data_IF_133128206258
#
_entry.id   IF_133128206258
#
_cell.length_a   1.000
_cell.length_b   1.000
_cell.length_c   1.000
_cell.angle_alpha   90.00
_cell.angle_beta   90.00
_cell.angle_gamma   90.00
#
_symmetry.space_group_name_H-M   'P 1'
#
loop_
_entity.id
_entity.type
_entity.pdbx_description
1 polymer ?
#
# COMPACT_ATOMS: atom_id res chain seq x y z
N UNK A 1 11.76 2.50 -10.06
CA UNK A 1 10.11 2.40 -9.86
C UNK A 1 9.85 3.26 -8.55
N UNK A 2 9.03 3.83 -8.71
CA UNK A 2 8.54 5.08 -7.63
C UNK A 2 8.11 3.75 -6.47
N UNK A 3 6.95 2.75 -6.89
CA UNK A 3 7.10 1.85 -5.87
C UNK A 3 7.37 0.58 -5.72
N UNK A 4 8.38 0.27 -4.75
CA UNK A 4 8.51 -0.83 -4.64
C UNK A 4 7.87 -1.97 -4.47
N UNK A 5 8.34 -3.42 -4.58
CA UNK A 5 7.99 -4.80 -4.25
C UNK A 5 6.65 -4.58 -3.28
N UNK A 6 6.81 -4.17 -2.06
CA UNK A 6 6.20 -4.30 -0.66
C UNK A 6 4.97 -3.33 -1.39
N UNK A 7 5.04 -1.90 -1.50
CA UNK A 7 4.24 -0.91 -1.46
C UNK A 7 2.55 -1.96 -3.04
N UNK A 8 3.29 -2.47 -3.98
CA UNK A 8 2.91 -2.99 -4.95
C UNK A 8 2.08 -4.37 -4.58
N UNK A 9 2.41 -5.23 -3.67
CA UNK A 9 1.92 -6.09 -3.05
C UNK A 9 0.42 -5.80 -2.03
N UNK A 10 1.10 -4.51 -1.43
CA UNK A 10 0.70 -3.97 -0.36
C UNK A 10 -1.09 -3.62 -0.81
N UNK A 11 -0.87 -2.62 -1.94
CA UNK A 11 -2.58 -2.50 -2.62
C UNK A 11 -2.93 -3.65 -3.42
N UNK A 12 -2.25 -4.38 -3.83
CA UNK A 12 -2.84 -5.47 -4.38
C UNK A 12 -4.15 -6.29 -3.84
N UNK A 13 -2.97 -6.48 -2.50
CA UNK A 13 -4.05 -7.35 -1.26
C UNK A 13 -5.04 -6.27 -0.79
N UNK A 14 -4.69 -5.13 -0.75
CA UNK A 14 -6.42 -4.19 -0.42
C UNK A 14 -7.20 -4.05 -1.29
N UNK A 15 -7.03 -4.07 -2.66
CA UNK A 15 -7.90 -4.32 -3.33
C UNK A 15 -8.67 -5.71 -3.71
N UNK A 16 -7.70 -6.66 -2.85
CA UNK A 16 -8.53 -7.70 -2.94
C UNK A 16 -9.61 -7.98 -1.73
N UNK A 17 -9.65 -6.86 -1.39
CA UNK A 17 -10.13 -6.71 0.06
C UNK A 17 -9.84 -7.35 1.20
N UNK A 18 -8.55 -7.80 1.85
CA UNK A 18 -8.16 -8.18 2.74
C UNK A 18 -8.00 -7.15 3.95
N UNK A 19 -8.31 -7.81 5.07
CA UNK A 19 -7.66 -6.66 5.95
C UNK A 19 -6.35 -6.15 6.35
N UNK A 20 -6.78 -4.87 7.03
CA UNK A 20 -5.15 -4.48 7.74
C UNK A 20 -4.57 -5.59 8.90
N UNK A 21 -4.80 -6.49 9.01
CA UNK A 21 -4.67 -7.43 10.30
C UNK A 21 -3.85 -8.22 9.44
N UNK A 22 -4.52 -8.79 8.42
CA UNK A 22 -3.89 -9.83 7.31
C UNK A 22 -3.22 -9.51 6.38
N UNK A 23 -3.37 -8.28 5.97
CA UNK A 23 -2.04 -7.46 5.55
C UNK A 23 -1.01 -7.38 6.01
N UNK A 24 -1.15 -6.96 7.16
CA UNK A 24 0.00 -6.97 8.18
C UNK A 24 0.84 -8.14 8.56
N UNK A 25 -0.20 -8.91 8.61
CA UNK A 25 0.63 -10.47 9.23
C UNK A 25 1.71 -10.80 7.61
N UNK A 26 0.66 -10.78 6.29
CA UNK A 26 1.42 -11.38 5.63
C UNK A 26 2.70 -10.55 5.33
N UNK A 27 2.78 -9.05 5.01
CA UNK A 27 4.07 -8.32 4.94
C UNK A 27 4.87 -8.04 5.99
N UNK A 28 4.43 -8.36 7.19
CA UNK A 28 5.36 -8.27 8.38
C UNK A 28 5.49 -7.21 8.86
N UNK A 29 4.52 -6.42 8.73
CA UNK A 29 4.09 -4.78 9.46
C UNK A 29 3.17 -4.87 10.57
N UNK A 30 2.50 -4.17 11.18
CA UNK A 30 1.68 -3.98 12.17
C UNK A 30 0.62 -3.43 11.34
N UNK A 31 -0.85 -3.51 11.77
CA UNK A 31 -1.88 -3.10 10.93
C UNK A 31 -2.18 -1.37 10.83
N UNK A 32 -1.65 -0.60 11.78
CA UNK A 32 -1.68 0.54 12.02
C UNK A 32 -0.45 1.13 10.84
N UNK A 33 0.76 0.37 10.57
CA UNK A 33 1.76 0.74 9.34
C UNK A 33 1.23 0.53 8.00
N UNK A 34 0.10 -0.65 7.81
CA UNK A 34 -0.33 -0.49 6.34
C UNK A 34 -1.07 0.27 6.36
N UNK A 35 -1.98 1.02 7.27
CA UNK A 35 -2.44 2.31 7.02
C UNK A 35 -1.70 3.59 6.78
N UNK A 36 -1.06 3.97 7.04
CA UNK A 36 0.05 4.69 6.61
C UNK A 36 0.94 4.33 5.18
N UNK A 37 1.70 2.92 5.52
CA UNK A 37 1.74 2.64 3.72
C UNK A 37 1.03 3.03 2.63
N UNK A 38 -0.65 2.97 3.09
CA UNK A 38 -1.68 3.00 2.01
C UNK A 38 -1.56 4.57 1.86
N UNK A 39 -1.52 5.34 2.69
CA UNK A 39 -2.28 6.68 2.87
C UNK A 39 -0.58 7.70 1.65
N UNK A 40 0.54 7.24 1.66
CA UNK A 40 1.62 7.71 1.06
C UNK A 40 1.75 7.05 -0.53
N UNK A 41 0.88 5.61 -0.90
CA UNK A 41 1.27 5.07 -1.62
C UNK A 41 0.20 5.97 -2.75
N UNK A 42 -1.19 6.21 -2.01
CA UNK A 42 -2.14 7.06 -2.38
C UNK A 42 -1.68 7.99 -3.22
N UNK A 43 -0.75 8.69 -2.12
CA UNK A 43 -0.31 9.88 -2.25
C UNK A 43 0.48 10.10 -4.07
N UNK A 44 1.51 9.09 -3.56
CA UNK A 44 2.06 8.96 -4.60
C UNK A 44 1.58 8.89 -6.23
N UNK A 45 0.38 8.01 -6.16
CA UNK A 45 -0.41 7.46 -7.18
C UNK A 45 -0.65 9.20 -7.44
N UNK A 46 -1.28 10.05 -7.02
CA UNK A 46 -2.49 11.11 -7.40
C UNK A 46 -1.19 11.68 -8.12
N UNK A 47 0.38 12.08 -6.82
CA UNK A 47 1.22 13.09 -8.34
C UNK A 47 1.70 12.51 -9.37
N UNK A 48 1.79 11.25 -9.51
CA UNK A 48 2.32 10.35 -10.60
C UNK A 48 1.30 10.73 -12.11
N UNK A 49 -0.25 10.59 -11.54
CA UNK A 49 -0.80 10.92 -12.24
C UNK A 49 -0.91 12.53 -12.70
N UNK A 50 -1.05 13.57 -12.02
CA UNK A 50 -0.75 14.87 -12.31
C UNK A 50 0.59 15.20 -13.47
N UNK A 51 1.63 14.18 -13.24
CA UNK A 51 2.82 14.49 -14.10
C UNK A 51 2.19 14.50 -15.11
N UNK A 52 0.94 13.74 -16.07
CA UNK A 52 0.87 13.19 -17.35
C UNK A 52 0.77 14.82 -18.23
#
# INVERSE_FOLDING_TARGET
SRLDLIDRSLILLWLEGISYDEIGAIIGITPNNVGVRLARIKDKLVKMSKNE
#
